data_IF_843553319565
#
_entry.id   IF_843553319565
#
_cell.length_a   1.000
_cell.length_b   1.000
_cell.length_c   1.000
_cell.angle_alpha   90.00
_cell.angle_beta   90.00
_cell.angle_gamma   90.00
#
_symmetry.space_group_name_H-M   'P 1'
#
loop_
_entity.id
_entity.type
_entity.pdbx_description
1 polymer ?
#
# COMPACT_ATOMS: atom_id res chain seq x y z
N UNK A 1 -19.38 -19.11 -15.21
CA UNK A 1 -18.93 -18.87 -13.90
C UNK A 1 -19.72 -17.98 -12.75
N UNK A 2 -20.56 -17.76 -12.02
CA UNK A 2 -21.33 -16.69 -11.49
C UNK A 2 -20.32 -15.70 -11.05
N UNK A 3 -19.65 -14.78 -12.14
CA UNK A 3 -19.08 -13.65 -11.14
C UNK A 3 -20.35 -12.74 -10.37
N UNK A 4 -20.16 -13.05 -9.09
CA UNK A 4 -20.58 -12.44 -8.04
C UNK A 4 -19.96 -10.93 -8.34
N UNK A 5 -20.91 -10.19 -8.61
CA UNK A 5 -20.58 -8.29 -8.85
C UNK A 5 -19.99 -8.19 -7.85
N UNK A 6 -18.47 -7.79 -8.14
CA UNK A 6 -17.32 -7.35 -7.05
C UNK A 6 -17.76 -6.50 -6.39
N UNK A 7 -18.51 -4.98 -6.40
CA UNK A 7 -19.01 -3.91 -5.45
C UNK A 7 -20.06 -5.03 -4.58
N UNK A 8 -21.08 -5.56 -5.00
CA UNK A 8 -21.95 -6.90 -3.97
C UNK A 8 -21.42 -7.67 -3.28
N UNK A 9 -19.65 -8.07 -3.55
CA UNK A 9 -19.05 -8.86 -2.69
C UNK A 9 -18.42 -8.49 -1.52
N UNK A 10 -17.24 -7.19 -2.13
CA UNK A 10 -17.24 -6.07 -1.64
C UNK A 10 -18.04 -5.68 0.20
N UNK A 11 -19.38 -5.29 -0.64
CA UNK A 11 -19.91 -4.28 0.63
C UNK A 11 -20.53 -5.75 1.36
N UNK A 12 -20.58 -6.78 1.24
CA UNK A 12 -20.93 -8.32 2.27
C UNK A 12 -19.56 -8.57 3.04
N UNK A 13 -18.42 -8.54 2.74
CA UNK A 13 -16.98 -8.58 2.98
C UNK A 13 -16.94 -7.44 4.26
N UNK A 14 -17.00 -6.02 3.77
CA UNK A 14 -16.61 -4.93 4.96
C UNK A 14 -18.03 -4.74 5.98
N UNK A 15 -19.19 -5.67 5.36
CA UNK A 15 -20.33 -5.24 6.17
C UNK A 15 -21.22 -4.03 6.32
N UNK A 16 -21.37 -3.39 5.25
CA UNK A 16 -21.94 -2.33 4.22
C UNK A 16 -23.83 -3.19 4.85
N UNK A 17 -24.35 -1.92 4.74
CA UNK A 17 -25.82 -2.05 4.30
C UNK A 17 -26.08 -2.08 3.21
N UNK A 18 -27.00 -2.70 2.78
CA UNK A 18 -27.50 -2.16 1.27
C UNK A 18 -27.82 -0.75 1.07
N UNK A 19 -28.55 0.14 2.01
CA UNK A 19 -28.29 1.10 1.64
C UNK A 19 -27.27 1.71 1.40
N UNK A 20 -26.40 1.57 2.05
CA UNK A 20 -24.92 2.00 1.63
C UNK A 20 -24.40 1.69 0.76
N UNK A 21 -24.31 0.13 0.40
CA UNK A 21 -23.95 -0.44 -0.87
C UNK A 21 -24.57 0.24 -2.22
N UNK A 22 -25.89 0.41 -2.17
CA UNK A 22 -26.33 1.05 -3.76
C UNK A 22 -25.84 2.88 -3.72
N UNK A 23 -24.95 2.88 -2.99
CA UNK A 23 -24.72 4.78 -2.74
C UNK A 23 -23.24 4.50 -3.78
N UNK A 24 -23.12 3.20 -4.15
CA UNK A 24 -22.28 2.65 -4.65
C UNK A 24 -22.29 2.64 -6.35
N UNK A 25 -22.98 3.65 -7.28
CA UNK A 25 -23.38 3.26 -8.03
C UNK A 25 -22.18 3.13 -9.68
N UNK A 26 -22.68 2.31 -10.49
CA UNK A 26 -21.70 1.62 -11.60
C UNK A 26 -21.25 2.70 -12.27
N UNK A 27 -21.20 4.04 -12.34
CA UNK A 27 -20.46 5.18 -12.91
C UNK A 27 -19.12 5.92 -11.75
N UNK A 28 -19.70 5.79 -10.32
CA UNK A 28 -18.58 5.79 -9.06
C UNK A 28 -17.42 5.05 -9.37
N UNK A 29 -16.35 6.26 -9.66
CA UNK A 29 -14.75 5.75 -8.91
C UNK A 29 -14.54 4.93 -8.11
N UNK A 30 -15.57 4.77 -7.04
CA UNK A 30 -15.32 3.68 -6.62
C UNK A 30 -15.61 2.46 -6.42
N UNK A 31 -16.54 2.03 -7.46
CA UNK A 31 -16.89 0.75 -8.36
C UNK A 31 -15.92 0.73 -9.38
N UNK A 32 -15.56 1.48 -10.01
CA UNK A 32 -14.33 0.89 -11.04
C UNK A 32 -13.02 0.76 -9.87
N UNK A 33 -12.71 1.12 -8.44
CA UNK A 33 -11.69 0.88 -7.91
C UNK A 33 -12.27 -0.06 -7.20
N UNK A 34 -12.74 -0.60 -6.65
CA UNK A 34 -12.99 -2.08 -5.77
C UNK A 34 -13.29 -3.24 -7.22
N UNK A 35 -13.71 -3.48 -8.65
CA UNK A 35 -13.66 -4.13 -9.60
C UNK A 35 -11.98 -4.14 -9.89
N UNK A 36 -11.20 -2.61 -9.85
CA UNK A 36 -9.99 -3.11 -10.30
C UNK A 36 -8.97 -3.25 -9.51
N UNK A 37 -9.01 -3.69 -8.54
CA UNK A 37 -8.16 -3.87 -7.08
C UNK A 37 -8.67 -5.51 -7.30
N UNK A 38 -10.31 -5.84 -6.92
CA UNK A 38 -10.26 -7.17 -6.92
C UNK A 38 -9.31 -7.80 -7.83
N UNK A 39 -9.79 -7.08 -9.08
CA UNK A 39 -8.40 -7.94 -10.39
C UNK A 39 -6.85 -8.00 -10.04
N UNK A 40 -6.31 -6.56 -9.47
CA UNK A 40 -4.99 -6.61 -9.27
C UNK A 40 -4.63 -7.82 -7.82
N UNK A 41 -5.48 -7.73 -7.17
CA UNK A 41 -5.20 -8.51 -5.74
C UNK A 41 -4.64 -9.94 -5.70
N UNK A 42 -4.92 -10.43 -7.15
CA UNK A 42 -4.46 -11.83 -6.93
C UNK A 42 -3.11 -11.95 -7.79
N UNK A 43 -2.84 -11.15 -8.38
CA UNK A 43 -1.50 -10.55 -9.29
C UNK A 43 0.03 -9.80 -8.54
N UNK A 44 -0.81 -8.94 -7.35
CA UNK A 44 0.44 -8.01 -7.15
C UNK A 44 0.04 -8.19 -5.83
N UNK A 45 1.34 -7.29 -5.59
CA UNK A 45 1.56 -7.05 -4.16
C UNK A 45 2.53 -5.68 -3.92
N UNK A 46 2.59 -4.86 -3.42
CA UNK A 46 3.21 -3.77 -2.66
C UNK A 46 4.08 -3.88 -1.90
N UNK A 47 5.44 -3.77 -2.75
CA UNK A 47 6.64 -3.69 -1.74
C UNK A 47 7.67 -2.58 -1.15
N UNK A 48 7.78 -2.28 0.00
CA UNK A 48 8.35 -1.13 0.65
C UNK A 48 9.94 -1.91 0.70
N UNK A 49 10.87 -1.54 0.52
CA UNK A 49 12.21 -2.25 0.72
C UNK A 49 12.96 -1.18 1.13
N UNK A 50 13.77 -1.31 2.85
CA UNK A 50 14.65 -0.42 2.83
C UNK A 50 16.18 -0.47 2.65
N UNK A 51 16.75 0.94 1.49
CA UNK A 51 17.51 1.14 0.68
C UNK A 51 18.45 1.82 1.79
N UNK A 52 18.43 2.34 2.58
CA UNK A 52 19.11 3.14 3.51
C UNK A 52 18.54 3.24 5.02
N UNK A 53 19.71 2.89 6.31
CA UNK A 53 19.23 3.37 7.35
C UNK A 53 20.73 3.47 8.73
N UNK A 54 20.14 4.76 9.12
CA UNK A 54 21.06 5.16 9.56
C UNK A 54 20.57 5.79 11.27
N UNK A 55 21.31 5.16 12.61
CA UNK A 55 21.01 5.40 13.74
C UNK A 55 19.37 5.09 13.81
N UNK A 56 18.49 4.02 13.41
CA UNK A 56 17.35 3.38 13.47
C UNK A 56 17.13 2.99 14.68
N UNK A 57 16.13 3.84 15.79
CA UNK A 57 16.23 2.42 16.94
C UNK A 57 15.17 1.27 16.51
N UNK A 58 14.60 0.93 15.88
CA UNK A 58 13.83 -0.04 15.82
C UNK A 58 14.91 -1.02 15.11
N UNK A 59 15.82 -1.12 14.89
CA UNK A 59 17.01 -1.39 14.00
C UNK A 59 16.78 -1.97 12.43
N UNK A 60 15.97 -1.71 11.52
CA UNK A 60 16.15 -1.83 10.56
C UNK A 60 17.28 -1.91 10.00
N UNK A 61 17.33 -2.52 8.51
CA UNK A 61 19.08 -2.81 8.15
C UNK A 61 18.28 -2.46 6.29
N UNK A 62 19.22 -2.68 5.36
CA UNK A 62 19.11 -2.55 4.00
C UNK A 62 18.65 -3.49 3.51
N UNK A 63 17.79 -3.70 3.12
CA UNK A 63 17.47 -4.86 2.13
C UNK A 63 15.95 -6.09 3.17
N UNK A 64 15.96 -5.29 4.19
CA UNK A 64 14.33 -5.90 4.93
C UNK A 64 13.28 -5.19 3.88
N UNK A 65 12.21 -5.75 4.21
CA UNK A 65 11.01 -5.77 3.05
C UNK A 65 10.06 -5.50 3.92
N UNK A 66 8.68 -4.47 3.65
CA UNK A 66 7.60 -4.47 4.12
C UNK A 66 6.88 -4.74 2.57
N UNK A 67 5.94 -5.80 3.01
CA UNK A 67 4.98 -6.50 1.53
C UNK A 67 3.27 -5.89 2.40
N UNK A 68 3.00 -5.41 1.56
CA UNK A 68 1.34 -5.35 1.28
C UNK A 68 0.66 -6.27 0.38
N UNK A 69 -0.76 -6.10 0.53
CA UNK A 69 -1.39 -6.53 -0.10
C UNK A 69 -1.75 -4.89 -0.98
N UNK A 70 -2.39 -5.25 -2.38
CA UNK A 70 -3.05 -3.99 -3.04
C UNK A 70 -3.96 -2.97 -2.46
N UNK A 71 -4.77 -3.70 -1.01
CA UNK A 71 -5.64 -2.82 -0.24
C UNK A 71 -5.08 -2.02 0.74
N UNK A 72 -4.01 -1.91 0.50
CA UNK A 72 -2.62 -1.55 1.43
C UNK A 72 -2.18 -2.27 2.75
N UNK A 73 -2.97 -2.96 2.90
CA UNK A 73 -2.77 -4.03 4.34
C UNK A 73 -1.56 -4.47 4.43
N UNK A 74 -0.62 -4.75 5.48
CA UNK A 74 0.42 -5.28 5.43
C UNK A 74 -0.09 -6.97 5.77
N UNK A 75 0.65 -7.74 5.22
CA UNK A 75 1.40 -9.06 5.21
C UNK A 75 2.27 -9.50 6.63
N UNK A 76 1.56 -8.93 7.84
CA UNK A 76 2.45 -9.29 8.81
C UNK A 76 3.92 -10.43 8.53
N UNK A 77 3.48 -11.32 8.05
CA UNK A 77 4.46 -12.61 7.85
C UNK A 77 5.54 -12.03 7.16
N UNK A 78 5.56 -11.25 6.25
CA UNK A 78 6.44 -10.73 5.18
C UNK A 78 7.25 -9.51 5.89
N UNK A 79 6.54 -8.87 6.21
CA UNK A 79 7.00 -7.53 7.31
C UNK A 79 7.97 -8.20 8.16
N UNK A 80 9.22 -6.85 8.51
CA UNK A 80 9.95 -7.04 10.21
C UNK A 80 8.65 -7.21 11.25
N UNK A 81 10.03 -7.94 12.36
CA UNK A 81 8.72 -8.52 13.16
C UNK A 81 8.44 -7.03 14.60
N UNK A 82 8.98 -5.70 14.10
CA UNK A 82 8.80 -4.58 14.51
C UNK A 82 8.47 -3.37 13.50
N UNK A 83 7.11 -2.66 13.60
CA UNK A 83 6.54 -2.22 12.31
C UNK A 83 6.55 -0.49 13.02
N UNK A 84 7.59 0.40 12.50
CA UNK A 84 7.70 1.66 13.23
C UNK A 84 6.85 2.95 12.83
N UNK A 85 5.55 3.09 13.45
CA UNK A 85 4.78 4.58 12.98
C UNK A 85 4.98 5.37 12.19
N UNK A 86 6.65 5.82 12.66
CA UNK A 86 7.06 7.28 11.99
C UNK A 86 7.70 6.37 10.59
N UNK A 87 7.74 5.37 10.14
CA UNK A 87 8.31 4.61 8.54
C UNK A 87 6.93 4.55 8.20
N UNK A 88 6.25 3.54 8.68
CA UNK A 88 4.54 3.25 8.19
C UNK A 88 3.91 3.44 7.42
N UNK A 89 3.79 5.10 8.45
CA UNK A 89 2.84 6.28 8.00
C UNK A 89 3.15 6.98 6.80
N UNK A 90 5.08 6.52 6.32
CA UNK A 90 4.90 6.94 5.29
C UNK A 90 4.64 6.65 4.29
N UNK A 91 4.05 5.41 4.11
CA UNK A 91 3.86 4.56 2.95
C UNK A 91 1.92 4.96 2.79
N UNK A 92 1.11 5.70 2.95
CA UNK A 92 -0.01 5.87 2.90
C UNK A 92 -0.03 6.66 1.08
N UNK A 93 0.99 7.79 1.22
CA UNK A 93 0.28 8.44 -0.21
C UNK A 93 0.92 7.34 -1.09
N UNK A 94 2.19 6.81 -1.13
CA UNK A 94 2.71 5.89 -2.10
C UNK A 94 1.38 4.66 -2.61
N UNK A 95 0.89 4.42 -1.50
CA UNK A 95 -0.32 3.14 -1.76
C UNK A 95 -1.51 3.93 -2.44
N UNK A 96 -1.84 5.17 -2.12
CA UNK A 96 -2.94 5.77 -2.93
C UNK A 96 -2.31 5.94 -4.04
N UNK A 97 -1.33 6.44 -4.21
CA UNK A 97 -1.40 6.49 -5.72
C UNK A 97 -0.70 5.26 -6.83
N UNK A 98 -0.49 4.27 -6.04
CA UNK A 98 -0.79 2.79 -6.58
C UNK A 98 -1.88 2.62 -6.63
N UNK A 99 -2.88 2.79 -6.24
CA UNK A 99 -4.06 2.00 -6.09
C UNK A 99 -4.85 2.86 -7.04
N UNK A 100 -4.82 4.43 -7.38
CA UNK A 100 -5.23 5.34 -8.21
C UNK A 100 -5.24 4.78 -9.51
N UNK A 101 -3.42 4.49 -10.02
CA UNK A 101 -3.11 3.97 -11.25
C UNK A 101 -3.92 2.49 -11.52
N UNK A 102 -4.07 1.45 -10.34
CA UNK A 102 -4.69 0.36 -10.64
C UNK A 102 -5.94 0.10 -11.31
N UNK A 103 -6.38 1.41 -10.32
CA UNK A 103 -8.35 1.90 -10.67
C UNK A 103 -7.88 2.28 -12.23
N UNK A 104 -7.19 3.11 -12.43
CA UNK A 104 -7.15 3.76 -13.96
C UNK A 104 -6.80 2.14 -15.21
N UNK A 105 -6.37 1.09 -14.17
CA UNK A 105 -5.82 0.07 -15.49
C UNK A 105 -3.99 1.05 -16.01
N UNK A 106 -3.37 1.12 -15.20
CA UNK A 106 -1.99 2.31 -15.91
C UNK A 106 -0.83 0.67 -14.87
N UNK A 107 0.07 1.02 -15.53
CA UNK A 107 1.45 0.81 -14.93
C UNK A 107 1.21 1.06 -13.81
N UNK A 108 0.94 0.49 -12.51
CA UNK A 108 1.56 0.56 -11.12
C UNK A 108 2.98 0.84 -10.76
N UNK A 109 3.90 0.40 -11.59
CA UNK A 109 5.35 0.99 -10.88
C UNK A 109 5.45 2.85 -11.91
N UNK A 110 4.62 2.90 -12.89
CA UNK A 110 5.06 4.38 -13.42
C UNK A 110 4.31 5.90 -12.48
N UNK A 111 4.57 5.67 -11.29
CA UNK A 111 4.51 6.97 -10.20
C UNK A 111 5.64 7.88 -10.14
N UNK A 112 5.62 8.79 -9.88
CA UNK A 112 6.97 9.65 -10.10
C UNK A 112 7.45 10.22 -8.42
N UNK A 113 6.19 10.76 -8.35
CA UNK A 113 6.18 11.69 -6.61
C UNK A 113 7.20 10.86 -5.56
N UNK A 114 6.11 9.58 -5.46
CA UNK A 114 6.72 9.27 -3.72
C UNK A 114 7.11 7.24 -4.20
N UNK A 115 8.06 7.38 -5.04
CA UNK A 115 8.93 5.97 -5.51
C UNK A 115 9.67 5.66 -4.41
N UNK A 116 10.41 6.80 -3.52
CA UNK A 116 11.33 6.42 -1.96
C UNK A 116 10.44 7.44 -0.96
N UNK A 117 10.62 7.17 0.42
CA UNK A 117 10.10 7.83 0.90
C UNK A 117 11.18 7.69 2.49
N UNK A 118 10.94 8.77 3.29
CA UNK A 118 12.00 8.58 4.11
C UNK A 118 11.38 8.64 5.45
N UNK A 119 11.57 7.78 6.79
CA UNK A 119 10.83 7.85 8.27
C UNK A 119 10.63 9.52 8.45
N UNK A 120 9.94 9.90 9.76
CA UNK A 120 10.27 11.61 9.98
C UNK A 120 11.26 11.95 10.55
N UNK A 121 12.39 10.96 11.19
CA UNK A 121 13.77 11.52 11.64
C UNK A 121 14.24 12.35 10.57
N UNK A 122 15.00 13.52 11.33
CA UNK A 122 15.90 14.58 10.32
C UNK A 122 17.11 14.37 11.00
N UNK A 123 17.19 12.99 12.03
CA UNK A 123 19.03 13.33 12.00
C UNK A 123 19.45 14.00 13.13
N UNK A 124 20.47 13.90 13.94
CA UNK A 124 21.28 14.70 14.71
C UNK A 124 21.50 16.23 14.36
N UNK A 125 21.78 16.69 13.59
CA UNK A 125 21.61 18.20 13.84
C UNK A 125 19.86 18.75 13.12
N UNK A 126 19.31 17.98 13.36
CA UNK A 126 17.54 18.45 12.96
C UNK A 126 16.79 17.94 14.41
N UNK A 127 18.38 17.50 15.58
CA UNK A 127 16.97 17.21 16.86
C UNK A 127 16.98 15.52 16.69
N UNK A 128 17.01 14.82 15.69
CA UNK A 128 16.48 13.72 15.53
C UNK A 128 17.64 12.84 15.82
N UNK A 129 17.98 11.41 15.64
CA UNK A 129 18.80 10.59 15.82
C UNK A 129 19.15 9.97 14.22
N UNK A 130 19.02 9.65 13.58
CA UNK A 130 18.90 9.14 12.17
C UNK A 130 17.97 9.31 11.38
N UNK A 131 17.60 8.24 10.16
CA UNK A 131 16.64 8.42 9.33
C UNK A 131 16.72 7.03 8.66
N UNK A 132 15.57 6.79 7.89
CA UNK A 132 15.63 5.26 7.31
C UNK A 132 14.63 5.56 6.24
N UNK A 133 15.46 4.53 4.82
CA UNK A 133 14.63 5.24 4.05
C UNK A 133 14.32 3.96 3.15
N UNK A 134 12.90 3.66 2.38
CA UNK A 134 12.24 2.87 2.02
C UNK A 134 12.54 3.48 -0.04
N UNK A 135 12.61 2.13 -0.97
CA UNK A 135 11.93 2.61 -1.97
C UNK A 135 10.53 1.50 -2.44
N UNK A 136 9.61 2.29 -2.61
CA UNK A 136 8.12 1.34 -3.05
C UNK A 136 8.04 0.99 -4.57
N UNK A 137 7.93 -0.12 -4.76
CA UNK A 137 7.24 -0.78 -6.01
C UNK A 137 6.31 -1.30 -6.06
N UNK A 138 5.52 -2.19 -7.04
CA UNK A 138 4.57 -3.06 -6.95
C UNK A 138 5.10 -4.27 -7.63
N UNK A 139 5.24 -5.98 -6.94
CA UNK A 139 5.83 -6.70 -7.26
C UNK A 139 4.14 -7.74 -8.05
N UNK A 140 5.10 -8.48 -8.96
CA UNK A 140 3.80 -9.56 -9.43
C UNK A 140 4.21 -10.79 -8.50
N UNK A 141 3.19 -11.00 -7.51
CA UNK A 141 3.01 -12.51 -6.74
C UNK A 141 3.28 -13.01 -7.63
N UNK A 142 4.05 -14.67 -6.78
CA UNK A 142 4.40 -15.84 -6.88
C UNK A 142 3.17 -16.77 -6.83
#
# INVERSE_FOLDING_TARGET
MNHTDPVKAFARRVGMSDQEAELITPDDSRARHIKRLAEASSRYSIQAEVVSSVACNTGYRPGDRFVLDVDGNFISKLCPKRMCVYLVGQLTVPVALINERLSEGLDPNHFHFMRQVNCTDCGVESQGYGQVRLKVSVQARA
#
